data_IF_864142739977
#
_entry.id   IF_864142739977
#
_cell.length_a   1.000
_cell.length_b   1.000
_cell.length_c   1.000
_cell.angle_alpha   90.00
_cell.angle_beta   90.00
_cell.angle_gamma   90.00
#
_symmetry.space_group_name_H-M   'P 1'
#
loop_
_entity.id
_entity.type
_entity.pdbx_description
1 polymer ?
#
# COMPACT_ATOMS: atom_id res chain seq x y z
N UNK A 1 -0.51 13.49 16.72
CA UNK A 1 -2.03 14.10 16.24
C UNK A 1 -2.24 13.16 14.54
N UNK A 2 -1.89 13.63 13.84
CA UNK A 2 -1.50 14.03 12.41
C UNK A 2 -1.36 12.00 12.36
N UNK A 3 -0.34 11.73 12.44
CA UNK A 3 0.01 10.73 11.68
C UNK A 3 -0.83 9.83 11.86
N UNK A 4 -1.51 9.57 14.07
CA UNK A 4 -2.65 8.36 14.12
C UNK A 4 -3.50 8.78 13.73
N UNK A 5 -4.03 10.15 13.96
CA UNK A 5 -5.67 10.19 13.76
C UNK A 5 -5.85 10.19 11.95
N UNK A 6 -5.18 9.42 11.11
CA UNK A 6 -4.99 9.22 9.47
C UNK A 6 -4.81 7.63 9.47
N UNK A 7 -4.23 6.77 10.35
CA UNK A 7 -3.86 5.43 10.14
C UNK A 7 -4.26 4.59 11.18
N UNK A 8 -5.24 4.77 11.89
CA UNK A 8 -6.07 4.04 12.92
C UNK A 8 -7.73 4.94 13.00
N UNK A 9 -8.46 3.92 14.00
CA UNK A 9 -9.59 4.61 13.88
C UNK A 9 -9.84 5.98 15.12
N UNK A 10 -10.89 7.13 14.88
CA UNK A 10 -10.75 7.83 15.46
C UNK A 10 -10.59 7.97 17.02
N UNK A 11 -11.58 6.64 17.32
CA UNK A 11 -11.87 6.14 19.16
C UNK A 11 -10.60 6.15 19.35
N UNK A 12 -9.83 5.35 18.84
CA UNK A 12 -8.84 4.99 19.53
C UNK A 12 -7.63 5.64 19.20
N UNK A 13 -7.20 6.54 18.85
CA UNK A 13 -6.49 7.90 18.35
C UNK A 13 -7.06 8.36 19.70
N UNK A 14 -8.39 9.07 19.85
CA UNK A 14 -8.86 9.83 20.89
C UNK A 14 -8.35 9.44 22.33
N UNK A 15 -8.34 8.23 22.35
CA UNK A 15 -8.26 7.46 23.43
C UNK A 15 -6.27 7.98 24.04
N UNK A 16 -5.93 7.59 22.88
CA UNK A 16 -4.24 7.32 23.38
C UNK A 16 -4.11 8.69 24.09
N UNK A 17 -4.44 10.16 22.80
CA UNK A 17 -4.09 11.00 22.80
C UNK A 17 -4.54 11.61 24.19
N UNK A 18 -5.60 11.50 24.92
CA UNK A 18 -5.60 12.26 25.92
C UNK A 18 -5.12 11.24 27.39
N UNK A 19 -5.65 10.08 27.15
CA UNK A 19 -4.30 9.26 28.23
C UNK A 19 -3.30 9.21 28.63
N UNK A 20 -2.53 9.73 27.48
CA UNK A 20 -0.97 9.51 27.04
C UNK A 20 -0.66 7.81 27.07
N UNK A 21 -1.36 6.80 26.89
CA UNK A 21 -0.93 5.34 27.49
C UNK A 21 -0.10 4.85 25.82
N UNK A 22 1.01 4.26 26.26
CA UNK A 22 1.44 3.13 25.42
C UNK A 22 0.96 2.26 24.99
N UNK A 23 0.75 1.38 23.46
CA UNK A 23 0.59 0.20 23.03
C UNK A 23 1.85 -0.37 22.41
N UNK A 24 1.35 -1.54 22.73
CA UNK A 24 2.56 -2.57 22.16
C UNK A 24 2.71 -3.02 20.87
N UNK A 25 3.14 -3.52 20.16
CA UNK A 25 3.90 -4.33 18.72
C UNK A 25 2.14 -4.64 18.48
N UNK A 26 1.66 -5.27 19.06
CA UNK A 26 0.75 -6.53 18.84
C UNK A 26 -0.77 -5.50 18.41
N UNK A 27 -0.66 -4.62 19.60
CA UNK A 27 -1.81 -3.84 19.58
C UNK A 27 -1.66 -2.96 18.52
N UNK A 28 -0.55 -2.35 18.02
CA UNK A 28 -0.35 -1.48 17.23
C UNK A 28 -0.91 -2.00 15.73
N UNK A 29 -0.56 -3.21 15.85
CA UNK A 29 -0.76 -3.82 14.63
C UNK A 29 -2.70 -4.22 14.70
N UNK A 30 -3.27 -4.55 15.30
CA UNK A 30 -4.32 -4.75 15.88
C UNK A 30 -5.53 -3.46 15.38
N UNK A 31 -4.83 -2.21 15.56
CA UNK A 31 -5.04 -1.03 15.64
C UNK A 31 -4.95 -0.82 14.12
N UNK A 32 -4.16 -1.23 13.16
CA UNK A 32 -3.80 -0.84 11.92
C UNK A 32 -3.19 0.29 12.07
N UNK A 33 -1.97 0.59 12.97
CA UNK A 33 -0.67 1.37 12.95
C UNK A 33 -0.07 0.58 11.94
N UNK A 34 0.40 -0.47 12.15
CA UNK A 34 2.00 -1.32 12.05
C UNK A 34 1.16 -2.43 10.70
N UNK A 35 1.64 -2.47 9.80
CA UNK A 35 1.25 -3.81 8.86
C UNK A 35 1.33 -5.31 9.26
N UNK A 36 2.79 -5.25 10.39
CA UNK A 36 3.86 -6.59 9.94
C UNK A 36 4.59 -6.35 12.17
N UNK A 37 4.36 -7.31 12.45
CA UNK A 37 5.44 -7.75 13.71
C UNK A 37 6.14 -8.65 13.70
N UNK A 38 7.14 -8.64 13.42
CA UNK A 38 8.80 -9.39 13.59
C UNK A 38 9.09 -9.32 15.36
N UNK A 39 9.88 -10.74 15.71
CA UNK A 39 11.07 -10.67 16.57
C UNK A 39 12.27 -9.63 16.05
N UNK A 40 13.04 -8.85 16.96
CA UNK A 40 14.33 -8.54 16.94
C UNK A 40 14.76 -9.01 15.68
N UNK A 41 15.29 -10.48 15.83
CA UNK A 41 16.23 -11.27 15.10
C UNK A 41 15.81 -11.69 13.73
N UNK A 42 14.30 -11.66 13.48
CA UNK A 42 13.46 -11.63 12.08
C UNK A 42 13.26 -10.49 11.17
N UNK A 43 13.64 -9.34 12.12
CA UNK A 43 12.79 -7.94 11.17
C UNK A 43 13.86 -7.76 9.76
N UNK A 44 14.81 -7.88 9.98
CA UNK A 44 15.81 -7.63 8.66
C UNK A 44 14.86 -8.65 7.55
N UNK A 45 15.04 -9.87 7.69
CA UNK A 45 14.36 -11.22 7.28
C UNK A 45 13.04 -10.56 6.30
N UNK A 46 11.87 -10.06 7.80
CA UNK A 46 10.47 -9.69 6.86
C UNK A 46 10.51 -8.28 6.34
N UNK A 47 11.54 -7.66 6.37
CA UNK A 47 11.28 -6.58 6.02
C UNK A 47 12.27 -6.68 4.31
N UNK A 48 13.16 -7.42 4.01
CA UNK A 48 13.46 -8.06 2.81
C UNK A 48 12.91 -8.70 1.79
N UNK A 49 11.79 -9.75 2.73
CA UNK A 49 10.79 -10.39 2.40
C UNK A 49 9.80 -9.14 1.30
N UNK A 50 8.83 -8.53 2.33
CA UNK A 50 8.12 -7.32 1.57
C UNK A 50 9.15 -6.61 0.85
N UNK A 51 10.24 -6.70 1.33
CA UNK A 51 10.99 -5.27 -0.31
C UNK A 51 11.13 -6.25 -1.30
N UNK A 52 11.54 -7.49 -1.43
CA UNK A 52 11.72 -8.60 -2.41
C UNK A 52 10.18 -8.46 -3.19
N UNK A 53 8.91 -9.04 -2.73
CA UNK A 53 7.92 -8.81 -3.21
C UNK A 53 7.54 -7.56 -3.74
N UNK A 54 7.59 -6.37 -3.68
CA UNK A 54 7.76 -5.19 -4.17
C UNK A 54 8.31 -5.25 -5.57
N UNK A 55 9.86 -5.55 -5.50
CA UNK A 55 11.01 -5.62 -6.39
C UNK A 55 10.57 -6.09 -7.72
N UNK A 56 9.97 -7.46 -7.40
CA UNK A 56 9.38 -8.19 -8.41
C UNK A 56 8.28 -7.92 -8.63
N UNK A 57 7.57 -6.45 -9.31
CA UNK A 57 6.35 -5.87 -9.84
C UNK A 57 7.04 -5.19 -10.32
N UNK A 58 6.15 -4.65 -11.64
CA UNK A 58 6.95 -3.40 -12.99
C UNK A 58 7.18 -1.76 -11.85
N UNK A 59 7.97 -1.84 -12.17
CA UNK A 59 8.64 -0.52 -11.13
C UNK A 59 7.65 1.16 -11.58
N UNK A 60 7.47 0.84 -12.94
CA UNK A 60 6.29 1.65 -13.88
C UNK A 60 5.44 1.88 -12.95
N UNK A 61 4.25 0.68 -13.19
CA UNK A 61 3.16 0.37 -12.10
C UNK A 61 3.21 0.82 -11.11
N UNK A 62 4.18 -0.03 -10.04
CA UNK A 62 3.67 0.85 -8.80
C UNK A 62 3.74 2.10 -9.00
N UNK A 63 4.97 3.05 -9.37
CA UNK A 63 4.99 4.04 -9.39
C UNK A 63 3.81 4.63 -9.14
N UNK A 64 3.18 4.66 -10.41
CA UNK A 64 1.71 5.26 -10.64
C UNK A 64 0.92 4.72 -10.32
N UNK A 65 0.65 3.79 -9.37
CA UNK A 65 -0.46 2.92 -8.24
C UNK A 65 -0.20 3.92 -6.76
N UNK A 66 1.87 3.90 -6.71
CA UNK A 66 1.70 4.80 -5.48
C UNK A 66 1.34 5.87 -5.55
N UNK A 67 1.46 6.59 -6.83
CA UNK A 67 0.91 8.62 -6.86
C UNK A 67 -0.50 8.36 -6.72
N UNK A 68 -1.49 7.35 -7.32
CA UNK A 68 -2.79 7.65 -7.26
C UNK A 68 -3.35 7.17 -5.88
N UNK A 69 -2.67 6.31 -5.32
CA UNK A 69 -3.16 5.79 -4.24
C UNK A 69 -3.37 7.27 -2.82
N UNK A 70 -2.08 7.91 -2.91
CA UNK A 70 -2.08 9.23 -2.33
C UNK A 70 -2.56 10.35 -2.52
N UNK A 71 -2.96 10.21 -4.03
CA UNK A 71 -3.74 11.62 -4.61
C UNK A 71 -5.37 11.57 -4.69
N UNK A 72 -5.97 10.09 -4.81
CA UNK A 72 -7.18 10.06 -3.87
C UNK A 72 -7.78 10.18 -2.63
N UNK A 73 -6.80 10.12 -1.91
CA UNK A 73 -7.28 9.84 -0.51
C UNK A 73 -7.44 11.21 -0.03
N UNK A 74 -7.02 12.12 -0.70
CA UNK A 74 -7.48 13.99 -0.51
C UNK A 74 -8.61 14.32 -1.28
N UNK A 75 -8.60 13.66 -1.88
CA UNK A 75 -10.24 14.03 -2.70
C UNK A 75 -11.73 13.59 -2.37
N UNK A 76 -12.73 14.02 -2.56
CA UNK A 76 -13.87 13.68 -2.31
C UNK A 76 -14.66 12.65 -3.05
N UNK A 77 -15.13 11.29 -2.68
CA UNK A 77 -15.41 10.67 -3.07
C UNK A 77 -15.49 10.50 -5.11
N UNK A 78 -16.40 11.60 -5.24
CA UNK A 78 -16.51 11.08 -7.07
C UNK A 78 -15.44 11.64 -7.45
N UNK A 79 -14.65 12.66 -7.14
CA UNK A 79 -13.48 12.94 -7.83
C UNK A 79 -12.35 12.10 -7.62
N UNK A 80 -12.44 10.94 -6.69
CA UNK A 80 -11.31 9.73 -6.17
C UNK A 80 -11.95 9.12 -7.94
N UNK A 81 -13.11 8.71 -7.95
CA UNK A 81 -13.54 7.61 -8.99
C UNK A 81 -13.14 8.15 -10.06
N UNK A 82 -13.67 9.50 -10.25
CA UNK A 82 -13.39 10.05 -11.85
C UNK A 82 -11.57 10.36 -12.17
N UNK A 83 -10.75 10.28 -11.02
CA UNK A 83 -9.60 10.47 -11.17
C UNK A 83 -8.96 8.90 -11.41
N UNK A 84 -8.97 8.19 -10.76
CA UNK A 84 -8.70 6.62 -10.38
C UNK A 84 -9.04 5.71 -11.72
N UNK A 85 -10.52 6.14 -12.25
CA UNK A 85 -11.10 5.44 -13.45
C UNK A 85 -9.93 5.90 -15.12
N UNK A 86 -9.26 7.34 -15.08
CA UNK A 86 -8.77 7.84 -16.28
C UNK A 86 -6.71 7.23 -15.43
N UNK A 87 -7.05 7.45 -14.21
CA UNK A 87 -5.62 6.79 -14.17
C UNK A 87 -5.55 5.11 -14.38
N UNK A 88 -6.43 4.25 -14.22
CA UNK A 88 -6.62 3.21 -14.63
C UNK A 88 -6.76 2.88 -16.87
N UNK A 89 -7.64 3.31 -16.91
CA UNK A 89 -7.50 4.02 -18.54
C UNK A 89 -5.92 3.97 -19.05
N UNK A 90 -5.44 5.17 -18.49
CA UNK A 90 -4.12 4.99 -19.06
C UNK A 90 -2.79 3.97 -18.74
N UNK A 91 -3.24 3.07 -17.48
CA UNK A 91 -2.30 2.17 -16.86
C UNK A 91 -2.60 0.74 -17.97
N UNK A 92 -3.70 0.46 -18.43
CA UNK A 92 -4.38 -0.50 -19.00
C UNK A 92 -3.84 -0.24 -20.50
N UNK A 93 -3.31 0.83 -20.91
CA UNK A 93 -2.99 0.80 -22.50
C UNK A 93 -1.27 0.40 -22.48
N UNK A 94 -0.53 0.46 -21.35
CA UNK A 94 0.94 0.32 -21.00
C UNK A 94 1.26 -1.18 -21.75
N UNK A 95 2.66 -1.29 -22.06
CA UNK A 95 2.82 -3.04 -22.60
C UNK A 95 2.95 -3.32 -21.77
N UNK A 96 3.56 -2.83 -20.37
CA UNK A 96 3.97 -3.74 -19.40
C UNK A 96 2.61 -3.97 -18.30
N UNK A 97 1.62 -3.94 -18.78
CA UNK A 97 0.27 -4.28 -17.99
C UNK A 97 -0.27 -5.19 -18.97
N UNK A 98 -0.22 -5.00 -20.24
CA UNK A 98 -0.73 -6.25 -21.11
C UNK A 98 0.26 -7.44 -20.76
N UNK A 99 1.38 -7.47 -20.43
CA UNK A 99 2.13 -8.73 -20.57
C UNK A 99 1.87 -8.59 -18.56
N UNK A 100 1.62 -7.91 -17.99
CA UNK A 100 1.02 -8.82 -16.47
C UNK A 100 -0.58 -9.42 -16.85
N UNK A 101 -1.17 -8.84 -17.41
CA UNK A 101 -2.67 -9.90 -17.52
C UNK A 101 -2.13 -10.75 -18.29
N UNK A 102 -1.90 -10.91 -19.59
CA UNK A 102 -1.31 -11.90 -20.49
C UNK A 102 -0.69 -13.26 -19.66
N UNK A 103 0.22 -13.18 -18.71
CA UNK A 103 0.89 -13.79 -17.62
C UNK A 103 0.27 -14.46 -16.90
N UNK A 104 -0.68 -13.17 -16.06
CA UNK A 104 -1.92 -13.94 -15.43
C UNK A 104 -2.83 -14.77 -15.68
N UNK A 105 -2.90 -14.24 -16.96
CA UNK A 105 -4.27 -15.69 -17.54
C UNK A 105 -3.12 -16.89 -17.87
N UNK A 106 -2.06 -16.91 -18.64
CA UNK A 106 -1.21 -17.73 -18.89
C UNK A 106 -1.20 -18.60 -17.64
N UNK A 107 -0.74 -18.05 -16.52
CA UNK A 107 -0.28 -18.71 -15.41
C UNK A 107 1.54 -19.10 -15.00
N UNK A 108 1.77 -17.74 -16.04
CA UNK A 108 3.36 -18.00 -16.58
C UNK A 108 3.99 -16.43 -15.08
N UNK A 109 5.09 -16.29 -15.45
CA UNK A 109 6.10 -15.23 -14.85
C UNK A 109 6.17 -14.16 -15.61
N UNK A 110 5.06 -13.05 -15.61
CA UNK A 110 5.47 -11.65 -16.53
C UNK A 110 7.19 -11.76 -16.97
N UNK A 111 7.33 -11.22 -17.84
CA UNK A 111 8.87 -10.75 -18.17
C UNK A 111 8.81 -9.06 -19.00
N UNK A 112 9.71 -8.57 -17.60
CA UNK A 112 9.32 -7.21 -17.70
C UNK A 112 10.21 -6.56 -18.75
N UNK A 113 10.13 -5.93 -19.91
CA UNK A 113 10.63 -5.14 -20.64
C UNK A 113 11.19 -3.71 -19.35
N UNK A 114 12.52 -3.26 -19.74
CA UNK A 114 13.50 -2.28 -19.23
C UNK A 114 12.81 -1.28 -19.90
#
# INVERSE_FOLDING_TARGET
>A
MVALSRNIGRKKTFEMLVTGDFINAMEAKEAGLVNHVASIEMLSNKTDEIAAKICEKFKRVVKIGKKAFYHQAELNLQEAYEYTANVMAENMVLDETIEGISAFIDKRVPEWTE
#
